data_IF_823423900671
#
_entry.id   IF_823423900671
#
_cell.length_a   1.000
_cell.length_b   1.000
_cell.length_c   1.000
_cell.angle_alpha   90.00
_cell.angle_beta   90.00
_cell.angle_gamma   90.00
#
_symmetry.space_group_name_H-M   'P 1'
#
loop_
_entity.id
_entity.type
_entity.pdbx_description
1 polymer ?
#
# COMPACT_ATOMS: atom_id res chain seq x y z
N UNK A 1 8.82 -33.83 14.70
CA UNK A 1 7.54 -32.74 13.74
C UNK A 1 6.63 -31.92 14.44
N UNK A 2 6.85 -30.63 14.50
CA UNK A 2 5.94 -29.78 15.49
C UNK A 2 4.71 -29.89 15.21
N UNK A 3 3.44 -30.46 14.99
CA UNK A 3 2.02 -30.25 14.65
C UNK A 3 1.98 -28.82 14.74
N UNK A 4 2.38 -27.73 14.20
CA UNK A 4 1.64 -26.62 14.42
C UNK A 4 0.28 -26.45 13.55
N UNK A 5 -0.44 -26.48 13.81
CA UNK A 5 -1.58 -26.25 13.48
C UNK A 5 -1.93 -25.60 11.66
N UNK A 6 -2.11 -26.04 10.83
CA UNK A 6 -2.22 -25.59 9.53
C UNK A 6 -3.02 -24.12 9.37
N UNK A 7 -2.56 -23.26 9.52
CA UNK A 7 -3.06 -22.17 9.10
C UNK A 7 -4.04 -21.79 8.14
N UNK A 8 -5.14 -21.95 8.10
CA UNK A 8 -6.07 -21.40 7.18
C UNK A 8 -7.04 -20.42 7.47
N UNK A 9 -6.27 -19.56 6.13
CA UNK A 9 -6.50 -17.94 5.66
C UNK A 9 -7.96 -18.14 5.00
N UNK A 10 -8.27 -16.80 5.64
CA UNK A 10 -9.37 -16.37 5.35
C UNK A 10 -10.08 -16.45 4.00
N UNK A 11 -10.98 -17.17 3.47
CA UNK A 11 -11.57 -17.09 1.87
C UNK A 11 -11.78 -15.04 1.89
N UNK A 12 -11.75 -15.11 0.71
CA UNK A 12 -12.28 -13.90 -0.27
C UNK A 12 -14.04 -13.67 0.45
N UNK A 13 -14.07 -12.61 1.08
CA UNK A 13 -15.63 -11.92 1.26
C UNK A 13 -16.46 -10.91 0.71
N UNK A 14 -15.65 -10.87 -0.12
CA UNK A 14 -16.47 -9.79 -1.03
C UNK A 14 -15.61 -8.84 -1.10
N UNK A 15 -16.00 -7.29 -1.65
CA UNK A 15 -15.78 -5.58 -1.90
C UNK A 15 -16.70 -5.75 -0.33
N UNK A 16 -16.26 -4.43 0.44
CA UNK A 16 -16.60 -3.69 1.32
C UNK A 16 -17.44 -2.35 0.84
N UNK A 17 -18.88 -2.82 1.55
CA UNK A 17 -19.91 -1.69 0.56
C UNK A 17 -18.95 -0.54 0.44
N UNK A 18 -19.48 0.08 -0.38
CA UNK A 18 -19.33 1.81 -0.54
C UNK A 18 -20.36 2.58 -0.35
N UNK A 19 -20.28 4.09 0.34
CA UNK A 19 -21.33 4.74 -0.31
C UNK A 19 -22.07 5.48 -1.24
N UNK A 20 -22.88 6.00 -1.97
CA UNK A 20 -22.54 6.50 -2.96
C UNK A 20 -22.65 8.10 -2.50
N UNK A 21 -21.22 8.72 -2.72
CA UNK A 21 -20.91 9.99 -2.02
C UNK A 21 -20.46 10.85 -3.58
N UNK A 22 -21.10 11.97 -3.19
CA UNK A 22 -20.71 12.99 -4.27
C UNK A 22 -18.97 13.53 -4.49
N UNK A 23 -19.01 13.25 -5.91
CA UNK A 23 -17.44 13.61 -5.79
C UNK A 23 -17.04 15.10 -5.33
N UNK A 24 -16.34 15.06 -4.53
CA UNK A 24 -15.40 16.00 -3.97
C UNK A 24 -14.22 16.19 -4.37
N UNK A 25 -13.71 17.01 -4.98
CA UNK A 25 -12.52 17.55 -5.82
C UNK A 25 -11.53 18.32 -5.38
N UNK A 26 -10.67 17.79 -4.78
CA UNK A 26 -9.34 18.74 -4.76
C UNK A 26 -8.87 19.90 -5.48
N UNK A 27 -8.19 20.94 -4.55
CA UNK A 27 -7.56 21.96 -5.39
C UNK A 27 -6.50 22.27 -4.91
N UNK A 28 -6.11 23.12 -5.61
CA UNK A 28 -4.57 23.33 -5.96
C UNK A 28 -3.41 22.30 -6.16
N UNK A 29 -2.00 21.93 -6.28
CA UNK A 29 -1.32 21.22 -6.48
C UNK A 29 -1.12 19.70 -6.51
N UNK A 30 -1.06 19.18 -7.25
CA UNK A 30 -0.68 17.88 -7.07
C UNK A 30 0.23 17.27 -6.43
N UNK A 31 0.78 16.21 -5.56
CA UNK A 31 1.71 16.00 -4.95
C UNK A 31 2.20 14.72 -5.70
N UNK A 32 2.62 14.49 -5.99
CA UNK A 32 3.50 12.58 -6.45
C UNK A 32 3.68 12.18 -5.01
N UNK A 33 3.55 11.21 -4.80
CA UNK A 33 3.39 10.29 -3.63
C UNK A 33 4.24 9.08 -4.08
N UNK A 34 4.55 8.92 -5.16
CA UNK A 34 5.71 7.54 -5.78
C UNK A 34 7.11 7.84 -5.57
N UNK A 35 7.86 6.86 -5.07
CA UNK A 35 8.97 6.34 -5.23
C UNK A 35 9.65 6.47 -6.91
N UNK A 36 10.91 7.02 -7.24
CA UNK A 36 11.36 6.67 -8.39
C UNK A 36 12.08 5.29 -8.41
N UNK A 37 11.57 4.33 -8.96
CA UNK A 37 12.07 3.13 -9.25
C UNK A 37 13.41 3.20 -10.23
N UNK A 38 14.02 2.82 -9.24
CA UNK A 38 15.72 2.60 -9.61
C UNK A 38 15.65 0.48 -8.97
N UNK A 39 16.99 0.18 -9.59
CA UNK A 39 17.66 -1.22 -9.64
C UNK A 39 17.86 -1.67 -8.27
N UNK A 40 18.13 -0.73 -7.14
CA UNK A 40 18.46 -0.66 -5.63
C UNK A 40 17.45 0.21 -4.89
N UNK A 41 16.52 0.38 -5.26
CA UNK A 41 15.04 1.08 -4.44
C UNK A 41 15.22 -0.47 -2.99
N UNK A 42 14.64 0.08 -2.01
CA UNK A 42 14.42 -0.76 -1.43
C UNK A 42 13.08 -1.96 -1.46
N UNK A 43 13.87 -3.03 -1.38
CA UNK A 43 12.48 -4.23 -1.19
C UNK A 43 12.47 -5.32 -0.34
N UNK A 44 11.45 -6.49 -0.36
CA UNK A 44 12.02 -7.38 0.21
C UNK A 44 13.10 -8.26 0.01
N UNK A 45 14.20 -8.94 1.31
CA UNK A 45 14.76 -9.72 0.63
C UNK A 45 15.02 -11.19 0.16
N UNK A 46 13.00 -11.13 -0.01
CA UNK A 46 12.55 -12.88 -0.84
C UNK A 46 12.55 -12.08 -1.87
N UNK A 47 12.74 -11.13 -2.56
CA UNK A 47 12.09 -10.76 -4.03
C UNK A 47 13.39 -10.70 -4.88
N UNK A 48 13.37 -11.16 -6.33
CA UNK A 48 14.99 -11.20 -6.78
C UNK A 48 15.00 -9.35 -6.86
N UNK A 49 16.08 -8.90 -7.22
CA UNK A 49 16.50 -7.60 -8.01
C UNK A 49 16.08 -6.88 -9.32
N UNK A 50 15.28 -6.21 -9.31
CA UNK A 50 14.86 -5.37 -10.70
C UNK A 50 15.83 -5.01 -11.49
N UNK A 51 15.48 -5.63 -12.88
CA UNK A 51 16.15 -5.12 -14.01
C UNK A 51 15.74 -4.21 -14.90
N UNK A 52 16.32 -2.97 -14.75
CA UNK A 52 15.60 -2.12 -15.76
C UNK A 52 17.13 -1.47 -16.87
N UNK A 53 16.75 -1.98 -18.26
CA UNK A 53 17.84 -1.74 -18.96
C UNK A 53 17.57 -1.09 -20.15
N UNK A 54 17.97 -0.35 -20.97
CA UNK A 54 17.83 0.11 -22.03
C UNK A 54 18.38 -0.98 -23.49
N UNK A 55 17.28 -1.28 -23.68
CA UNK A 55 17.97 -1.84 -24.88
C UNK A 55 17.72 -1.75 -26.29
N UNK A 56 17.18 -0.37 -26.80
CA UNK A 56 17.57 0.37 -28.13
C UNK A 56 17.85 1.92 -27.69
N UNK A 57 18.94 2.25 -28.14
CA UNK A 57 19.58 3.15 -27.66
C UNK A 57 20.14 4.29 -28.54
N UNK A 58 19.28 5.67 -28.08
CA UNK A 58 20.07 6.68 -29.71
C UNK A 58 21.52 7.27 -29.32
N UNK A 59 22.40 7.57 -30.10
CA UNK A 59 22.06 7.73 -31.33
C UNK A 59 22.63 6.73 -32.41
N UNK A 60 22.64 5.41 -31.90
CA UNK A 60 22.83 3.92 -32.59
C UNK A 60 22.14 3.62 -33.10
N UNK A 61 20.20 3.81 -32.45
CA UNK A 61 18.99 3.41 -32.86
C UNK A 61 18.04 4.56 -33.10
N UNK A 62 17.72 4.04 -33.97
CA UNK A 62 16.13 5.51 -34.03
C UNK A 62 15.34 6.30 -32.99
N UNK A 63 15.19 5.40 -31.64
CA UNK A 63 14.55 5.17 -30.81
C UNK A 63 15.36 4.72 -29.44
N UNK A 64 14.92 5.31 -28.07
CA UNK A 64 15.30 4.75 -27.11
C UNK A 64 14.10 4.19 -26.26
N UNK A 65 14.59 2.41 -25.93
CA UNK A 65 13.26 1.62 -25.72
C UNK A 65 13.94 1.20 -24.37
N UNK A 66 13.35 1.25 -23.18
CA UNK A 66 13.56 0.59 -21.73
C UNK A 66 12.92 -0.51 -21.68
N UNK A 67 13.52 -1.76 -21.38
CA UNK A 67 13.10 -3.30 -20.65
C UNK A 67 12.80 -3.00 -19.22
N UNK A 68 12.00 -3.74 -18.63
CA UNK A 68 12.09 -3.40 -16.94
C UNK A 68 11.48 -4.97 -17.04
N UNK A 69 12.16 -5.19 -15.42
CA UNK A 69 11.58 -6.97 -15.41
C UNK A 69 12.14 -7.18 -13.78
N UNK A 70 10.59 -6.88 -13.04
CA UNK A 70 10.43 -6.84 -11.60
C UNK A 70 9.27 -7.79 -10.97
N UNK A 71 9.40 -7.79 -9.50
CA UNK A 71 8.31 -7.79 -9.33
C UNK A 71 7.38 -7.09 -8.79
N UNK A 72 5.80 -7.26 -9.09
CA UNK A 72 5.04 -6.15 -8.83
C UNK A 72 4.98 -5.81 -7.38
N UNK A 73 5.19 -6.13 -6.63
CA UNK A 73 5.65 -5.56 -4.71
C UNK A 73 7.17 -4.73 -5.17
N UNK A 74 7.50 -4.14 -6.31
CA UNK A 74 8.57 -3.31 -5.89
C UNK A 74 8.62 -1.90 -5.58
N UNK A 75 8.79 -1.11 -5.43
CA UNK A 75 8.51 0.28 -5.46
C UNK A 75 6.89 0.60 -5.01
N UNK A 76 6.38 1.87 -4.79
CA UNK A 76 5.51 2.18 -4.92
C UNK A 76 4.25 1.22 -5.79
N UNK A 77 3.36 0.40 -5.05
CA UNK A 77 2.30 -0.65 -5.62
C UNK A 77 0.75 -0.52 -4.72
N UNK A 78 0.21 -1.25 -5.52
CA UNK A 78 -1.29 -1.40 -4.84
C UNK A 78 -1.41 -3.39 -4.71
N UNK A 79 -1.39 -3.87 -3.29
CA UNK A 79 -2.09 -4.85 -3.90
C UNK A 79 -3.07 -5.58 -3.88
N UNK A 80 -3.58 -6.25 -5.03
CA UNK A 80 -4.99 -7.08 -5.03
C UNK A 80 -5.23 -7.82 -3.94
N UNK A 81 -6.60 -8.31 -3.83
CA UNK A 81 -6.70 -9.28 -2.90
C UNK A 81 -6.24 -10.47 -3.13
N UNK A 82 -5.91 -10.87 -4.17
CA UNK A 82 -5.41 -12.42 -5.03
C UNK A 82 -3.81 -12.47 -4.28
N UNK A 83 -3.21 -11.34 -3.89
CA UNK A 83 -1.55 -11.24 -2.55
C UNK A 83 -2.04 -12.45 -2.17
N UNK A 84 -2.70 -12.21 -1.53
CA UNK A 84 -3.00 -13.42 0.05
C UNK A 84 -4.37 -14.15 0.01
N UNK A 85 -5.23 -14.21 -1.27
CA UNK A 85 -6.59 -14.77 -0.84
C UNK A 85 -6.27 -16.09 -2.35
N UNK A 86 -6.25 -17.19 -2.37
CA UNK A 86 -6.28 -17.85 -3.63
C UNK A 86 -7.35 -17.73 -4.47
N UNK A 87 -8.90 -16.97 -3.96
CA UNK A 87 -9.99 -17.04 -4.73
C UNK A 87 -10.06 -15.49 -4.98
N UNK A 88 -9.10 -14.59 -4.58
CA UNK A 88 -9.46 -12.61 -4.01
C UNK A 88 -9.42 -12.77 -5.66
N UNK A 89 -9.59 -11.38 -6.54
CA UNK A 89 -10.01 -10.88 -7.25
C UNK A 89 -8.39 -10.36 -7.96
N UNK A 90 -8.19 -10.21 -9.59
CA UNK A 90 -6.71 -9.92 -9.62
C UNK A 90 -6.26 -8.56 -9.98
N UNK A 91 -5.28 -7.91 -9.94
CA UNK A 91 -5.47 -6.41 -10.56
C UNK A 91 -5.92 -5.43 -11.60
N UNK A 92 -6.25 -6.62 -12.50
CA UNK A 92 -7.17 -6.42 -13.46
C UNK A 92 -8.91 -6.25 -13.51
N UNK A 93 -9.07 -6.95 -12.15
CA UNK A 93 -10.80 -7.27 -11.75
C UNK A 93 -11.11 -6.16 -10.56
N UNK A 94 -9.80 -4.91 -10.23
CA UNK A 94 -10.23 -4.48 -9.51
C UNK A 94 -11.29 -3.11 -10.01
N UNK A 95 -12.31 -2.48 -9.17
CA UNK A 95 -12.67 -1.31 -9.77
C UNK A 95 -12.49 0.12 -9.36
N UNK A 96 -12.34 0.78 -10.88
CA UNK A 96 -11.61 2.02 -10.63
C UNK A 96 -12.04 3.14 -9.20
N UNK A 97 -13.53 3.07 -8.46
CA UNK A 97 -13.75 3.25 -7.93
C UNK A 97 -12.91 2.94 -6.22
N UNK A 98 -12.17 2.16 -6.53
CA UNK A 98 -11.89 1.34 -5.39
C UNK A 98 -9.96 2.25 -5.23
N UNK A 99 -9.57 2.66 -6.47
CA UNK A 99 -8.13 2.96 -6.95
C UNK A 99 -8.06 4.79 -6.68
N UNK A 100 -9.27 5.30 -6.35
CA UNK A 100 -9.40 6.94 -6.36
C UNK A 100 -10.70 7.52 -5.43
N UNK A 101 -10.24 8.49 -4.73
CA UNK A 101 -11.43 9.57 -4.63
C UNK A 101 -10.56 9.61 -3.07
N UNK A 102 -11.81 10.65 -1.99
CA UNK A 102 -11.45 10.83 -0.70
C UNK A 102 -10.57 10.18 -0.30
N UNK A 103 -9.43 10.78 1.07
CA UNK A 103 -8.68 10.44 1.51
C UNK A 103 -8.38 10.90 2.81
N UNK A 104 -8.46 10.68 3.66
CA UNK A 104 -7.20 11.20 4.98
C UNK A 104 -5.99 10.84 5.12
N UNK A 105 -4.69 12.03 5.32
CA UNK A 105 -3.69 11.57 5.26
C UNK A 105 -3.26 11.65 7.31
N UNK A 106 -2.73 10.61 7.44
CA UNK A 106 -2.38 10.88 8.63
C UNK A 106 -1.13 10.69 9.15
N UNK A 107 -0.18 11.87 10.34
CA UNK A 107 0.45 11.57 10.34
C UNK A 107 0.41 10.88 12.07
N UNK A 108 1.31 9.95 12.31
CA UNK A 108 1.21 9.20 12.98
C UNK A 108 2.67 8.18 13.54
N UNK A 109 3.34 8.62 14.18
CA UNK A 109 4.80 9.25 14.14
C UNK A 109 5.23 7.79 15.65
N UNK A 110 5.46 6.84 15.10
CA UNK A 110 5.89 6.07 15.99
C UNK A 110 7.24 5.53 15.38
N UNK A 111 7.68 5.09 17.38
CA UNK A 111 9.28 4.81 17.40
C UNK A 111 9.53 3.31 16.25
N UNK A 112 10.88 2.95 16.21
CA UNK A 112 11.52 1.60 15.27
C UNK A 112 10.08 0.36 16.17
N UNK A 113 9.94 -0.36 15.29
CA UNK A 113 9.02 -1.32 15.90
C UNK A 113 8.41 -1.69 16.57
N UNK A 114 7.45 -0.31 16.69
CA UNK A 114 6.88 0.08 17.25
C UNK A 114 5.10 -0.76 16.90
N UNK A 115 4.21 -0.58 17.67
CA UNK A 115 2.61 -1.26 17.04
C UNK A 115 1.59 0.49 16.51
N UNK A 116 0.84 0.24 15.77
CA UNK A 116 0.07 1.28 15.27
C UNK A 116 -1.31 0.74 15.98
N UNK A 117 -2.33 1.10 16.42
CA UNK A 117 -3.00 0.49 17.53
C UNK A 117 -4.43 1.48 17.01
N UNK A 118 -5.42 0.96 17.48
CA UNK A 118 -7.10 1.92 16.68
C UNK A 118 -6.67 2.60 17.65
N UNK A 119 -6.93 2.92 18.45
CA UNK A 119 -6.63 4.60 19.44
C UNK A 119 -6.08 5.65 18.59
N UNK A 120 -4.63 4.98 18.18
CA UNK A 120 -3.94 6.19 17.03
C UNK A 120 -4.25 6.33 16.48
N UNK A 121 -5.42 5.99 15.45
CA UNK A 121 -6.60 6.00 14.86
C UNK A 121 -7.81 7.15 15.10
N UNK A 122 -8.14 6.62 15.91
CA UNK A 122 -8.85 7.56 17.00
C UNK A 122 -8.68 8.98 17.54
N UNK A 123 -7.24 9.19 17.72
CA UNK A 123 -6.50 10.33 17.79
C UNK A 123 -6.22 11.39 16.82
N UNK A 124 -6.42 10.73 15.55
CA UNK A 124 -6.21 11.04 14.19
C UNK A 124 -7.14 12.00 13.55
N UNK A 125 -6.86 13.02 12.59
CA UNK A 125 -7.78 14.39 12.25
C UNK A 125 -7.24 14.33 10.71
N UNK A 126 -8.29 14.76 10.35
CA UNK A 126 -9.47 14.62 10.27
C UNK A 126 -10.01 13.40 10.31
N UNK A 127 -11.61 12.86 10.88
CA UNK A 127 -11.83 11.74 10.99
C UNK A 127 -12.26 11.03 9.58
N UNK A 128 -11.95 10.15 9.66
CA UNK A 128 -11.92 8.94 8.03
C UNK A 128 -13.28 9.32 8.15
N UNK A 129 -14.24 8.86 6.90
CA UNK A 129 -15.93 9.07 7.01
C UNK A 129 -15.22 7.64 5.80
N UNK A 130 -16.60 6.62 6.05
CA UNK A 130 -17.06 5.59 5.00
C UNK A 130 -16.45 5.46 3.47
N UNK A 131 -16.16 4.74 2.78
CA UNK A 131 -15.46 4.98 1.84
C UNK A 131 -14.13 5.52 1.19
N UNK A 132 -13.82 6.60 2.27
CA UNK A 132 -12.57 6.82 2.22
C UNK A 132 -11.35 6.08 2.03
N UNK A 133 -9.87 6.48 1.37
CA UNK A 133 -8.72 6.18 1.91
C UNK A 133 -8.23 6.86 3.22
N UNK A 134 -7.37 5.69 3.74
CA UNK A 134 -6.26 5.94 4.47
C UNK A 134 -5.02 6.18 4.30
N UNK A 135 -4.08 6.96 4.30
CA UNK A 135 -2.37 7.26 3.87
C UNK A 135 -2.00 7.56 5.40
N UNK A 136 -1.20 6.63 5.73
CA UNK A 136 -0.08 6.88 6.86
C UNK A 136 1.21 7.21 6.80
N UNK A 137 0.80 9.17 6.86
CA UNK A 137 2.61 9.71 7.12
C UNK A 137 3.63 9.19 8.63
N UNK A 138 3.93 7.53 8.93
CA UNK A 138 4.44 7.38 9.83
C UNK A 138 6.22 8.26 10.03
N UNK A 139 6.64 8.75 8.83
CA UNK A 139 8.09 9.26 8.60
C UNK A 139 8.95 8.62 7.85
N UNK A 140 8.44 7.18 7.55
CA UNK A 140 9.17 6.00 7.41
C UNK A 140 10.05 6.38 6.08
N UNK A 141 9.53 6.85 5.15
CA UNK A 141 10.08 6.84 3.54
C UNK A 141 11.47 7.43 3.59
N UNK A 142 11.53 8.55 4.53
CA UNK A 142 12.82 9.06 4.65
C UNK A 142 14.22 8.17 5.03
N UNK A 143 13.89 6.71 5.12
CA UNK A 143 14.71 5.79 5.66
C UNK A 143 15.15 4.96 3.89
N UNK A 144 14.10 4.72 3.28
CA UNK A 144 14.29 4.05 1.84
C UNK A 144 15.67 4.29 1.33
N UNK A 145 16.31 2.76 1.27
CA UNK A 145 17.84 2.79 0.44
C UNK A 145 18.48 2.47 2.04
N UNK A 146 17.89 2.26 3.31
CA UNK A 146 19.26 1.92 4.35
C UNK A 146 18.52 0.90 5.15
N UNK A 147 18.96 -0.12 5.70
CA UNK A 147 18.68 -0.79 6.69
C UNK A 147 17.79 -0.22 7.71
N UNK A 148 17.86 1.11 8.14
CA UNK A 148 16.69 1.10 9.13
C UNK A 148 15.24 1.20 8.46
N UNK A 149 14.93 1.25 6.83
CA UNK A 149 13.94 1.23 6.79
C UNK A 149 12.78 -0.25 6.80
N UNK A 150 13.70 -1.26 7.24
CA UNK A 150 13.02 -2.33 7.66
C UNK A 150 12.78 -2.35 9.36
N UNK A 151 12.78 -1.16 9.93
CA UNK A 151 12.88 -0.80 11.05
C UNK A 151 11.44 -0.32 11.35
N UNK A 152 10.63 0.20 10.49
CA UNK A 152 9.10 0.52 10.56
C UNK A 152 7.96 0.36 11.66
N UNK A 153 7.59 1.19 12.07
CA UNK A 153 5.98 0.35 12.83
C UNK A 153 5.28 -0.17 11.91
N UNK A 154 4.45 -1.61 12.36
CA UNK A 154 3.40 -2.40 12.01
C UNK A 154 2.28 -1.94 12.58
N UNK A 155 1.01 -2.20 12.04
CA UNK A 155 -0.40 -1.97 12.60
C UNK A 155 -0.48 -3.32 13.23
N UNK A 156 -1.52 -3.18 14.29
CA UNK A 156 -1.76 -4.09 14.90
C UNK A 156 -2.92 -5.12 14.39
N UNK A 157 -3.20 -6.20 14.39
CA UNK A 157 -4.79 -6.76 13.91
C UNK A 157 -5.59 -5.60 14.27
N UNK A 158 -5.88 -5.74 15.44
CA UNK A 158 -7.05 -4.78 15.98
C UNK A 158 -7.28 -3.75 15.07
N UNK A 159 -6.14 -2.86 14.63
CA UNK A 159 -6.16 -1.47 13.62
C UNK A 159 -6.44 -2.03 12.44
N UNK A 160 -6.20 -3.13 11.60
CA UNK A 160 -6.68 -3.73 10.60
C UNK A 160 -8.31 -4.09 10.60
N UNK A 161 -9.13 -4.40 12.04
CA UNK A 161 -10.35 -4.91 12.08
C UNK A 161 -10.83 -3.52 11.65
N UNK A 162 -10.31 -2.19 13.08
CA UNK A 162 -11.00 -1.02 12.72
C UNK A 162 -11.08 -0.24 11.64
N UNK A 163 -10.59 -0.66 10.66
CA UNK A 163 -9.99 0.03 9.30
C UNK A 163 -11.30 -0.32 8.54
N UNK A 164 -11.59 -1.88 8.64
CA UNK A 164 -12.76 -2.49 8.01
C UNK A 164 -14.17 -2.09 8.63
N UNK A 165 -14.24 -1.72 9.81
CA UNK A 165 -15.40 -1.54 10.51
C UNK A 165 -15.65 -0.07 9.97
N UNK A 166 -14.48 0.33 9.57
CA UNK A 166 -14.71 2.16 9.27
C UNK A 166 -15.00 2.26 7.88
N UNK A 167 -15.13 1.32 6.99
CA UNK A 167 -15.40 1.16 5.70
C UNK A 167 -14.45 1.89 4.88
N UNK A 168 -12.71 2.00 5.51
CA UNK A 168 -12.03 2.50 4.35
C UNK A 168 -11.91 1.37 3.24
N UNK A 169 -11.79 1.55 2.40
CA UNK A 169 -11.61 0.92 0.75
C UNK A 169 -9.98 1.04 0.78
N UNK A 170 -9.14 1.40 0.93
CA UNK A 170 -7.65 1.30 0.78
C UNK A 170 -6.82 1.72 1.91
N UNK A 171 -5.99 1.53 2.66
CA UNK A 171 -4.76 1.68 3.13
C UNK A 171 -3.94 2.10 2.16
N UNK A 172 -2.72 3.05 2.36
CA UNK A 172 -1.51 3.95 2.36
C UNK A 172 -0.90 3.58 3.15
N UNK A 173 0.36 3.35 3.10
CA UNK A 173 1.54 3.37 4.33
C UNK A 173 2.99 3.95 3.75
N UNK A 174 3.90 4.34 4.24
CA UNK A 174 5.11 4.84 3.86
C UNK A 174 6.18 4.32 4.13
N UNK A 175 6.05 2.92 4.24
CA UNK A 175 7.18 1.78 4.99
C UNK A 175 6.81 0.29 3.61
N UNK A 176 7.77 -0.16 4.12
CA UNK A 176 7.57 -1.44 3.04
C UNK A 176 6.32 -2.86 3.29
N UNK A 177 5.95 -2.79 4.35
CA UNK A 177 4.62 -3.57 5.05
C UNK A 177 3.68 -3.02 6.03
N UNK A 178 2.18 -3.01 6.11
CA UNK A 178 1.40 -2.74 7.29
C UNK A 178 1.89 -3.90 8.00
N UNK A 179 2.64 -5.11 8.05
CA UNK A 179 2.34 -6.10 8.64
C UNK A 179 3.79 -5.68 9.41
N UNK A 180 4.17 -6.99 10.51
CA UNK A 180 5.67 -7.19 11.01
C UNK A 180 6.69 -6.81 10.23
N UNK A 181 7.82 -6.08 10.23
CA UNK A 181 8.86 -6.32 9.19
C UNK A 181 9.34 -8.02 9.19
N UNK A 182 9.91 -8.30 8.35
CA UNK A 182 10.48 -9.74 7.73
C UNK A 182 11.28 -10.27 8.81
N UNK A 183 12.60 -9.46 9.28
CA UNK A 183 13.67 -9.96 10.26
C UNK A 183 12.90 -9.82 11.71
N UNK A 184 11.84 -9.59 11.97
CA UNK A 184 10.72 -9.94 13.41
C UNK A 184 9.80 -10.87 13.39
N UNK A 185 9.54 -11.29 12.17
CA UNK A 185 8.35 -12.18 12.06
C UNK A 185 9.17 -14.12 12.67
N UNK A 186 7.96 -14.08 13.56
CA UNK A 186 8.32 -15.33 14.31
C UNK A 186 7.97 -16.50 13.32
N UNK A 187 8.15 -17.95 13.38
CA UNK A 187 8.32 -19.48 12.82
C UNK A 187 6.67 -19.11 12.06
N UNK A 188 6.05 -19.46 11.29
CA UNK A 188 4.65 -19.39 11.05
C UNK A 188 3.94 -18.30 11.52
N UNK A 189 4.54 -16.80 11.10
CA UNK A 189 3.71 -15.37 10.99
C UNK A 189 2.64 -15.89 9.63
N UNK A 190 1.35 -15.33 10.07
CA UNK A 190 0.36 -15.40 8.92
C UNK A 190 0.01 -14.00 8.69
N UNK A 191 0.50 -12.75 8.57
CA UNK A 191 0.87 -11.62 8.05
C UNK A 191 -1.22 -11.19 8.34
N UNK A 192 -1.35 -10.82 9.61
CA UNK A 192 -2.38 -10.86 10.03
C UNK A 192 -3.65 -9.11 9.75
N UNK A 193 -2.69 -8.57 9.01
CA UNK A 193 -3.43 -7.15 8.67
C UNK A 193 -3.72 -7.26 7.54
N UNK A 194 -2.46 -8.21 6.49
CA UNK A 194 -2.98 -8.16 4.67
C UNK A 194 -3.95 -9.02 4.75
N UNK A 195 -4.02 -10.09 5.35
CA UNK A 195 -5.43 -11.39 5.67
C UNK A 195 -6.76 -10.47 5.98
N UNK A 196 -6.74 -9.80 7.01
CA UNK A 196 -7.79 -9.03 6.96
C UNK A 196 -8.19 -8.27 6.78
N UNK A 197 -7.63 -7.32 5.74
CA UNK A 197 -8.12 -5.98 4.89
C UNK A 197 -8.48 -6.96 3.47
N UNK A 198 -7.04 -7.38 3.06
CA UNK A 198 -7.42 -7.96 1.62
C UNK A 198 -8.72 -8.64 1.67
N UNK A 199 -9.30 -9.58 2.51
CA UNK A 199 -10.20 -10.74 2.37
C UNK A 199 -11.39 -9.77 2.82
N UNK A 200 -11.51 -8.55 2.82
CA UNK A 200 -12.96 -7.59 3.11
C UNK A 200 -12.91 -6.54 1.93
N UNK A 201 -11.82 -6.92 1.14
CA UNK A 201 -11.43 -5.76 -0.36
C UNK A 201 -11.34 -4.39 0.35
N UNK A 202 -10.66 -4.56 1.42
CA UNK A 202 -9.46 -2.83 1.89
C UNK A 202 -8.29 -3.32 0.93
N UNK A 203 -7.78 -2.54 -0.32
CA UNK A 203 -6.47 -2.57 -0.86
C UNK A 203 -5.52 -1.94 0.19
N UNK A 204 -4.26 -2.84 0.06
CA UNK A 204 -3.33 -1.77 0.44
C UNK A 204 -2.11 -1.41 -0.33
N UNK A 205 -1.71 -0.38 -0.29
CA UNK A 205 -0.38 0.61 -0.87
C UNK A 205 0.85 0.43 -0.16
N UNK A 206 1.99 0.22 -0.65
CA UNK A 206 2.77 0.25 0.01
C UNK A 206 3.72 1.43 -0.71
N UNK A 207 5.00 1.60 0.19
CA UNK A 207 6.15 2.46 -0.13
C UNK A 207 5.90 3.64 -0.81
N UNK A 208 4.67 4.39 -0.18
CA UNK A 208 4.34 5.72 -0.44
C UNK A 208 5.51 6.67 -0.11
N UNK A 209 5.44 7.83 -0.20
CA UNK A 209 6.36 8.84 -0.19
C UNK A 209 5.83 10.20 0.05
N UNK A 210 6.97 11.24 0.52
CA UNK A 210 6.35 12.65 0.25
C UNK A 210 4.94 12.90 0.80
N UNK A 211 3.99 11.97 1.76
CA UNK A 211 2.75 12.50 2.28
C UNK A 211 2.73 13.51 3.53
N UNK A 212 4.11 14.25 3.74
CA UNK A 212 4.16 15.40 4.63
C UNK A 212 3.54 16.77 4.83
N UNK A 213 3.58 16.85 3.42
CA UNK A 213 2.96 18.16 2.72
C UNK A 213 1.57 18.15 3.42
N UNK A 214 0.65 16.93 2.88
CA UNK A 214 -0.48 16.56 3.15
C UNK A 214 -1.08 16.11 4.54
N UNK A 215 -0.12 16.24 5.50
CA UNK A 215 -0.27 15.54 6.92
C UNK A 215 -1.77 16.58 7.51
N UNK A 216 -2.34 15.13 8.14
CA UNK A 216 -3.34 15.95 8.97
C UNK A 216 -4.80 16.71 7.86
N UNK A 217 -4.67 16.10 6.44
CA UNK A 217 -5.75 17.00 5.86
C UNK A 217 -6.17 16.03 5.07
N UNK A 218 -7.63 16.40 4.62
CA UNK A 218 -8.46 15.57 3.30
C UNK A 218 -7.74 15.95 2.52
N UNK A 219 -7.50 14.51 1.93
CA UNK A 219 -7.32 15.32 -0.03
C UNK A 219 -7.99 14.26 -0.61
N UNK A 220 -8.13 14.87 -2.19
CA UNK A 220 -8.23 13.69 -3.48
C UNK A 220 -7.13 12.85 -3.71
N UNK A 221 -7.40 11.79 -3.68
CA UNK A 221 -5.88 10.68 -4.10
C UNK A 221 -6.03 9.69 -5.38
N UNK A 222 -5.16 9.26 -5.74
CA UNK A 222 -4.91 8.62 -6.87
C UNK A 222 -4.57 6.96 -7.05
N UNK A 223 -4.56 6.08 -6.69
CA UNK A 223 -3.48 5.08 -6.89
C UNK A 223 -4.11 4.32 -7.44
N UNK A 224 -3.52 4.49 -8.65
CA UNK A 224 -4.30 4.01 -10.27
C UNK A 224 -2.74 2.94 -10.82
N UNK A 225 -3.30 1.57 -10.31
CA UNK A 225 -1.84 0.41 -10.76
C UNK A 225 -2.69 -0.41 -12.10
N UNK A 226 -1.23 -0.38 -12.34
CA UNK A 226 -1.52 -1.17 -13.76
C UNK A 226 -2.53 -2.30 -13.97
N UNK A 227 -3.36 -2.28 -14.79
CA UNK A 227 -4.23 -3.72 -15.08
C UNK A 227 -3.48 -4.61 -15.83
N UNK A 228 -2.89 -5.53 -15.03
CA UNK A 228 -1.59 -6.74 -15.14
C UNK A 228 -3.10 -7.75 -15.18
N UNK A 229 -3.12 -9.22 -16.14
CA UNK A 229 -4.02 -9.81 -16.39
C UNK A 229 -3.30 -10.57 -15.14
N UNK A 230 -4.43 -11.20 -14.43
CA UNK A 230 -3.89 -11.82 -13.30
C UNK A 230 -3.28 -11.89 -11.96
N UNK A 231 -2.64 -10.36 -12.16
CA UNK A 231 -1.81 -10.03 -11.23
C UNK A 231 -2.44 -10.15 -9.62
N UNK A 232 -1.69 -10.35 -8.58
CA UNK A 232 -1.72 -10.45 -7.07
C UNK A 232 -1.13 -8.88 -6.96
N UNK A 233 -0.74 -7.63 -7.68
CA UNK A 233 -0.37 -6.30 -7.43
C UNK A 233 0.13 -5.54 -8.43
N UNK A 234 0.40 -4.28 -8.53
CA UNK A 234 0.93 -3.55 -9.85
C UNK A 234 1.26 -2.15 -8.83
N UNK A 235 3.02 -1.79 -9.47
CA UNK A 235 2.78 -0.52 -9.39
C UNK A 235 2.37 0.71 -10.00
N UNK A 236 2.18 1.32 -8.98
CA UNK A 236 1.01 2.54 -9.01
C UNK A 236 1.91 3.83 -8.90
N UNK A 237 1.25 4.55 -10.00
CA UNK A 237 1.30 6.14 -10.19
C UNK A 237 0.84 6.72 -8.69
N UNK A 238 0.99 7.05 -7.54
CA UNK A 238 -0.04 7.67 -6.56
C UNK A 238 0.26 9.43 -6.76
N UNK A 239 -0.74 9.61 -6.72
CA UNK A 239 -0.86 11.02 -6.59
C UNK A 239 -1.82 11.73 -5.52
N UNK A 240 -1.68 13.00 -4.73
CA UNK A 240 -3.02 13.14 -4.06
C UNK A 240 -2.66 14.60 -3.85
N UNK A 241 -3.75 15.79 -4.33
CA UNK A 241 -3.89 16.55 -3.59
C UNK A 241 -4.88 17.44 -2.45
N UNK A 242 -4.58 18.68 -1.75
CA UNK A 242 -5.66 19.00 -0.67
C UNK A 242 -7.44 19.25 -1.21
N UNK A 243 -7.93 18.65 -0.17
CA UNK A 243 -9.57 19.09 -0.82
C UNK A 243 -9.47 20.37 0.06
#
# INVERSE_FOLDING_TARGET
MCDCPEHVRPGWKGWISLPQRKSEQGSGPWFDLTHTLTEDLSRSPAFPKPVIRQIVKMPKDNANVTEIQMVVHHGTHVDAPRHFLIDGPTMDDIPLERLHGPAVVWRIEKGPYAVIEPEDFEAATPKVQPGDMVLLDTGWAQHINTDKYEEHASLSAAAAEWLVEHQVKLLGIDCSTPDLTSHKRPKGFTFPVHETLLSQGVLIAEHLTNLRPLANRRVEAMLLGIPIVGSDGAQARVIARAM
#
